data_IF_209770188866
#
_entry.id   IF_209770188866
#
_cell.length_a   1.000
_cell.length_b   1.000
_cell.length_c   1.000
_cell.angle_alpha   90.00
_cell.angle_beta   90.00
_cell.angle_gamma   90.00
#
_symmetry.space_group_name_H-M   'P 1'
#
loop_
_entity.id
_entity.type
_entity.pdbx_description
1 polymer ?
#
# COMPACT_ATOMS: atom_id res chain seq x y z
N UNK A 1 -11.02 -28.38 7.88
CA UNK A 1 -10.65 -28.54 6.71
C UNK A 1 -10.39 -27.37 6.06
N UNK A 2 -9.09 -26.70 5.92
CA UNK A 2 -8.96 -24.98 5.34
C UNK A 2 -9.40 -25.24 3.75
N UNK A 3 -10.24 -24.63 3.09
CA UNK A 3 -11.22 -24.33 2.22
C UNK A 3 -10.20 -23.45 1.01
N UNK A 4 -10.35 -23.71 -0.23
CA UNK A 4 -9.45 -22.93 -1.16
C UNK A 4 -9.83 -21.27 -0.87
N UNK A 5 -11.47 -21.69 -1.34
CA UNK A 5 -12.27 -20.44 -1.81
C UNK A 5 -12.17 -18.95 -0.17
N UNK A 6 -11.83 -20.16 0.98
CA UNK A 6 -12.07 -19.38 2.08
C UNK A 6 -10.21 -18.53 2.10
N UNK A 7 -9.29 -19.55 1.65
CA UNK A 7 -7.64 -18.25 1.62
C UNK A 7 -8.06 -17.46 0.70
N UNK A 8 -8.37 -17.75 -0.52
CA UNK A 8 -9.00 -16.93 -1.29
C UNK A 8 -9.48 -15.70 -1.20
N UNK A 9 -11.02 -15.63 -0.74
CA UNK A 9 -11.33 -14.58 0.16
C UNK A 9 -10.57 -13.73 0.76
N UNK A 10 -10.17 -14.20 2.17
CA UNK A 10 -8.52 -13.84 2.87
C UNK A 10 -7.99 -13.22 2.41
N UNK A 11 -6.73 -13.39 1.27
CA UNK A 11 -6.28 -13.21 0.27
C UNK A 11 -6.60 -11.88 -0.18
N UNK A 12 -7.84 -11.78 -0.57
CA UNK A 12 -8.42 -10.62 -1.08
C UNK A 12 -8.67 -9.33 -0.22
N UNK A 13 -9.52 -9.68 0.91
CA UNK A 13 -9.58 -8.96 2.10
C UNK A 13 -8.26 -8.54 2.52
N UNK A 14 -7.23 -8.94 2.30
CA UNK A 14 -5.98 -8.48 3.11
C UNK A 14 -5.29 -7.26 1.79
N UNK A 15 -5.55 -7.76 0.35
CA UNK A 15 -5.12 -7.33 -0.39
C UNK A 15 -6.28 -5.45 -0.18
N UNK A 16 -7.47 -5.43 -0.39
CA UNK A 16 -8.28 -4.51 0.13
C UNK A 16 -8.07 -3.77 0.97
N UNK A 17 -7.26 -4.19 2.25
CA UNK A 17 -7.01 -3.54 3.74
C UNK A 17 -5.78 -3.02 3.25
N UNK A 18 -4.75 -2.97 2.45
CA UNK A 18 -3.11 -2.41 1.93
C UNK A 18 -3.52 -1.23 1.08
N UNK A 19 -4.56 -1.61 -0.04
CA UNK A 19 -4.75 -0.43 -0.79
C UNK A 19 -5.61 1.00 0.37
N UNK A 20 -6.81 0.12 0.70
CA UNK A 20 -7.31 1.49 1.82
C UNK A 20 -6.27 2.44 2.40
N UNK A 21 -5.17 1.95 2.80
CA UNK A 21 -3.97 2.18 3.86
C UNK A 21 -3.17 3.06 3.07
N UNK A 22 -2.98 2.42 1.89
CA UNK A 22 -1.79 3.45 0.80
C UNK A 22 -2.62 4.44 0.46
N UNK A 23 -3.98 4.17 -0.02
CA UNK A 23 -5.11 5.72 -0.39
C UNK A 23 -5.02 6.24 0.72
N UNK A 24 -5.18 6.19 2.07
CA UNK A 24 -4.89 6.77 3.35
C UNK A 24 -3.55 7.69 3.60
N UNK A 25 -2.80 6.90 3.01
CA UNK A 25 -1.12 7.70 3.31
C UNK A 25 -0.77 8.41 2.15
N UNK A 26 -1.69 8.17 0.85
CA UNK A 26 -1.48 9.49 -0.14
C UNK A 26 -2.10 10.73 -0.22
N UNK A 27 -3.61 10.08 0.36
CA UNK A 27 -4.22 11.45 0.95
C UNK A 27 -3.82 12.78 2.10
N UNK A 28 -3.20 11.11 3.15
CA UNK A 28 -2.21 12.56 3.95
C UNK A 28 -1.08 12.92 3.70
N UNK A 29 -0.12 12.29 2.96
CA UNK A 29 1.09 13.19 2.07
C UNK A 29 0.51 14.63 1.63
N UNK A 30 -0.46 14.53 0.35
CA UNK A 30 -0.77 15.26 -0.15
C UNK A 30 -1.41 16.62 0.79
N UNK A 31 -2.05 16.81 1.75
CA UNK A 31 -2.78 17.24 2.48
C UNK A 31 -1.35 17.89 3.73
N UNK A 32 -0.17 17.26 4.07
CA UNK A 32 1.01 17.52 4.75
C UNK A 32 1.52 18.00 3.65
N UNK A 33 2.44 17.98 3.12
CA UNK A 33 2.67 18.51 1.59
C UNK A 33 1.91 20.14 1.41
N UNK A 34 0.78 20.16 0.86
CA UNK A 34 0.04 21.53 1.19
C UNK A 34 0.18 22.38 1.83
N UNK A 35 -0.58 21.81 3.45
CA UNK A 35 -0.52 22.75 4.10
C UNK A 35 0.19 22.90 5.50
N UNK A 36 1.63 21.98 4.89
CA UNK A 36 3.08 21.97 5.57
C UNK A 36 2.61 21.27 7.21
N UNK A 37 1.92 20.65 7.31
CA UNK A 37 1.71 19.95 8.51
C UNK A 37 2.96 18.81 8.70
N UNK A 38 3.82 18.75 9.41
CA UNK A 38 4.88 17.93 10.18
C UNK A 38 4.38 16.65 10.68
N UNK A 39 3.07 16.88 11.57
CA UNK A 39 2.47 15.92 12.50
C UNK A 39 2.07 14.96 11.56
N UNK A 40 1.14 15.28 10.25
CA UNK A 40 0.66 14.25 9.58
C UNK A 40 1.69 13.62 8.35
N UNK A 41 3.17 14.31 8.04
CA UNK A 41 3.82 13.51 7.34
C UNK A 41 4.59 12.62 8.43
N UNK A 42 4.57 13.23 9.44
CA UNK A 42 5.18 11.98 10.25
C UNK A 42 4.31 10.86 10.59
N UNK A 43 2.76 10.99 10.46
CA UNK A 43 1.90 9.76 10.58
C UNK A 43 2.29 8.95 9.01
N UNK A 44 2.50 9.44 8.08
CA UNK A 44 2.39 9.34 6.78
C UNK A 44 3.69 8.15 6.67
N UNK A 45 4.76 8.63 6.97
CA UNK A 45 6.30 7.62 7.86
C UNK A 45 6.07 6.63 8.12
N UNK A 46 5.16 6.89 9.19
CA UNK A 46 4.52 5.84 10.34
C UNK A 46 4.06 4.70 9.50
N UNK A 47 2.65 5.09 8.70
CA UNK A 47 1.91 3.87 8.30
C UNK A 47 3.15 3.36 6.98
N UNK A 48 4.35 3.55 6.57
CA UNK A 48 4.70 2.86 5.91
C UNK A 48 5.22 1.78 6.19
N UNK A 49 5.61 1.73 7.62
CA UNK A 49 6.29 0.37 8.24
C UNK A 49 5.06 -0.33 7.60
N UNK A 50 3.62 -0.08 8.48
CA UNK A 50 2.40 -1.09 7.65
C UNK A 50 1.87 -1.52 6.71
N UNK A 51 2.39 -0.87 5.64
CA UNK A 51 2.20 -1.45 4.21
C UNK A 51 3.25 -2.20 4.09
N UNK A 52 4.68 -1.89 4.29
CA UNK A 52 5.51 -2.75 4.28
C UNK A 52 5.19 -4.14 5.46
N UNK A 53 5.35 -4.40 5.94
CA UNK A 53 4.42 -5.09 7.04
C UNK A 53 3.18 -6.51 6.24
N UNK A 54 2.28 -5.70 5.70
CA UNK A 54 1.59 -6.68 4.85
C UNK A 54 1.46 -6.52 3.46
N UNK A 55 2.63 -6.22 2.58
CA UNK A 55 3.13 -6.61 1.64
C UNK A 55 3.61 -8.08 1.77
N UNK A 56 4.55 -8.65 2.54
CA UNK A 56 5.54 -9.29 3.07
C UNK A 56 4.17 -10.48 3.64
N UNK A 57 3.51 -10.17 4.45
CA UNK A 57 1.76 -11.28 4.62
C UNK A 57 1.25 -11.58 3.68
N UNK A 58 0.75 -10.60 2.66
CA UNK A 58 -0.21 -10.89 1.17
C UNK A 58 1.27 -12.10 0.08
N UNK A 59 2.29 -11.54 0.45
CA UNK A 59 3.33 -12.37 -0.52
C UNK A 59 3.36 -13.91 -0.07
N UNK A 60 3.85 -13.78 1.40
CA UNK A 60 3.47 -15.17 1.96
C UNK A 60 2.23 -16.10 2.28
N UNK A 61 1.51 -15.40 2.05
CA UNK A 61 -0.51 -15.94 1.77
C UNK A 61 -0.50 -16.68 0.38
N UNK A 62 -0.14 -15.68 -0.82
CA UNK A 62 0.12 -16.40 -1.89
C UNK A 62 0.92 -17.48 -2.50
N UNK A 63 2.27 -17.56 -1.51
CA UNK A 63 3.48 -18.58 -1.73
C UNK A 63 2.21 -20.24 -0.94
N UNK A 64 1.89 -19.77 0.05
CA UNK A 64 0.67 -20.74 1.06
C UNK A 64 -0.13 -21.60 0.05
N UNK A 65 -0.49 -20.37 -0.80
CA UNK A 65 -1.33 -20.97 -1.60
C UNK A 65 -1.18 -21.86 -2.96
N UNK A 66 -0.52 -21.26 -3.22
CA UNK A 66 0.04 -22.25 -4.79
C UNK A 66 0.95 -23.45 -3.78
N UNK A 67 1.69 -23.61 -2.72
CA UNK A 67 2.22 -25.15 -2.03
C UNK A 67 1.23 -26.10 -1.62
N UNK A 68 0.10 -25.51 -1.24
CA UNK A 68 -0.98 -26.43 -0.41
C UNK A 68 -2.05 -26.30 -1.36
N UNK A 69 -2.11 -25.46 -2.14
CA UNK A 69 -4.20 -25.53 -3.10
C UNK A 69 -4.10 -26.03 -4.00
N UNK A 70 -2.33 -26.16 -4.99
CA UNK A 70 -1.74 -26.33 -6.41
C UNK A 70 -3.12 -25.26 -7.25
N UNK A 71 -3.10 -24.26 -7.67
CA UNK A 71 -4.63 -23.33 -7.93
C UNK A 71 -4.83 -23.72 -9.42
N UNK A 72 -5.45 -23.64 -10.29
CA UNK A 72 -5.48 -24.03 -11.50
C UNK A 72 -6.52 -22.55 -12.27
N UNK A 73 -6.21 -22.67 -13.09
CA UNK A 73 -6.98 -21.62 -14.21
C UNK A 73 -7.09 -20.22 -13.77
N UNK A 74 -8.71 -20.05 -13.67
CA UNK A 74 -9.07 -18.85 -12.82
C UNK A 74 -8.57 -18.05 -11.31
N UNK A 75 -8.19 -19.30 -9.94
CA UNK A 75 -7.71 -18.95 -8.96
C UNK A 75 -6.11 -18.83 -8.72
N UNK A 76 -5.32 -19.24 -10.04
CA UNK A 76 -4.12 -19.31 -10.12
C UNK A 76 -3.70 -17.64 -11.32
N UNK A 77 -4.74 -17.08 -11.93
CA UNK A 77 -4.87 -16.27 -12.25
C UNK A 77 -4.66 -14.95 -11.02
N UNK A 78 -5.91 -15.49 -10.25
CA UNK A 78 -6.15 -14.21 -9.30
C UNK A 78 -5.10 -13.95 -8.36
N UNK A 79 -4.47 -15.56 -7.74
CA UNK A 79 -3.45 -15.12 -6.63
C UNK A 79 -2.04 -14.62 -7.13
N UNK A 80 -1.31 -14.46 -9.00
CA UNK A 80 -0.77 -13.90 -9.85
C UNK A 80 -0.95 -12.38 -10.00
N UNK A 81 -2.37 -11.77 -9.95
CA UNK A 81 -3.07 -10.83 -9.90
C UNK A 81 -2.47 -10.15 -8.74
N UNK A 82 -2.96 -10.83 -7.78
CA UNK A 82 -2.80 -10.23 -6.52
C UNK A 82 -1.20 -9.82 -5.73
N UNK A 83 -0.06 -11.02 -6.33
CA UNK A 83 1.50 -10.65 -6.49
C UNK A 83 1.50 -9.53 -6.79
N UNK A 84 1.51 -9.50 -8.26
CA UNK A 84 1.85 -7.96 -9.16
C UNK A 84 1.31 -6.55 -8.60
N UNK A 85 -0.53 -7.09 -7.77
CA UNK A 85 -0.88 -5.45 -7.32
C UNK A 85 -0.04 -5.05 -6.58
N UNK A 86 0.26 -6.35 -5.38
CA UNK A 86 0.96 -6.13 -4.04
C UNK A 86 2.02 -5.51 -4.04
N UNK A 87 3.12 -5.64 -4.81
CA UNK A 87 4.24 -4.97 -5.28
C UNK A 87 3.99 -3.46 -5.88
N UNK A 88 2.78 -3.24 -6.53
CA UNK A 88 2.73 -1.73 -6.76
C UNK A 88 1.65 -1.12 -5.70
N UNK A 89 1.12 -1.46 -5.09
CA UNK A 89 0.70 -0.96 -3.62
C UNK A 89 1.80 -0.30 -2.76
N UNK A 90 2.51 -1.20 -2.65
CA UNK A 90 3.66 -1.12 -1.73
C UNK A 90 4.53 0.22 -2.02
N UNK A 91 5.31 0.60 -3.86
CA UNK A 91 5.33 1.39 -4.31
C UNK A 91 4.81 2.60 -4.28
N UNK A 92 3.48 2.91 -4.40
CA UNK A 92 2.52 3.85 -4.42
C UNK A 92 2.88 4.49 -2.54
N UNK A 93 2.56 3.40 -1.64
CA UNK A 93 2.97 3.95 -0.78
C UNK A 93 4.46 4.35 0.11
N UNK A 94 5.59 3.71 -0.59
CA UNK A 94 6.93 4.70 -0.50
C UNK A 94 7.10 5.76 -1.16
N UNK A 95 6.21 6.00 -2.26
CA UNK A 95 5.91 7.20 -3.17
C UNK A 95 5.48 8.25 -1.86
N UNK A 96 4.51 8.16 -1.71
CA UNK A 96 3.38 8.87 0.08
C UNK A 96 4.25 8.79 0.77
N UNK A 97 5.17 8.51 1.04
CA UNK A 97 6.33 8.60 2.25
C UNK A 97 7.70 9.74 1.48
N UNK A 98 7.73 9.08 0.26
CA UNK A 98 8.63 10.03 0.11
C UNK A 98 8.47 11.67 -0.07
N UNK A 99 6.59 12.08 -0.67
CA UNK A 99 6.36 13.25 -0.30
C UNK A 99 6.25 13.83 1.27
N UNK A 100 5.81 12.77 1.99
CA UNK A 100 5.81 13.29 3.42
C UNK A 100 7.34 13.80 4.25
N UNK A 101 8.62 13.00 3.37
CA UNK A 101 10.00 13.60 4.24
C UNK A 101 10.04 14.61 3.67
N UNK A 102 10.24 14.42 2.28
CA UNK A 102 10.14 15.72 1.46
C UNK A 102 9.46 17.16 2.32
N UNK A 103 8.18 17.17 2.46
CA UNK A 103 7.25 18.20 3.23
C UNK A 103 7.82 18.24 4.63
N UNK A 104 8.71 17.50 5.20
CA UNK A 104 9.25 17.78 6.34
C UNK A 104 10.41 18.75 5.87
N UNK A 105 11.13 18.30 5.11
CA UNK A 105 12.84 18.56 5.07
C UNK A 105 11.93 20.48 4.60
N UNK A 106 11.12 20.73 4.07
CA UNK A 106 10.92 21.87 3.49
C UNK A 106 10.89 23.31 4.37
N UNK A 107 11.79 24.56 4.03
CA UNK A 107 12.08 25.59 5.08
C UNK A 107 10.32 26.39 4.76
N UNK A 108 9.85 26.22 3.80
CA UNK A 108 8.98 27.16 3.24
C UNK A 108 7.22 26.90 2.81
N UNK A 109 6.16 26.84 3.26
CA UNK A 109 5.15 26.06 2.77
C UNK A 109 5.25 25.73 1.14
N UNK A 110 4.57 25.76 0.11
CA UNK A 110 4.84 25.06 -1.06
C UNK A 110 3.94 26.17 -1.20
N UNK A 111 4.40 26.68 -2.94
CA UNK A 111 3.14 27.57 -3.13
C UNK A 111 2.27 26.68 -4.43
N UNK A 112 1.48 26.72 -4.31
CA UNK A 112 0.26 25.87 -5.14
C UNK A 112 0.39 26.43 -6.42
N UNK A 113 0.85 28.11 -6.75
CA UNK A 113 0.97 28.46 -8.16
C UNK A 113 1.98 28.08 -9.08
N UNK A 114 2.94 26.68 -8.31
CA UNK A 114 3.62 26.05 -9.05
C UNK A 114 3.20 24.97 -9.89
N UNK A 115 2.27 24.33 -9.41
CA UNK A 115 1.04 23.02 -10.29
C UNK A 115 0.40 23.95 -11.26
N UNK A 116 0.20 25.12 -11.62
CA UNK A 116 -0.38 25.62 -12.87
C UNK A 116 0.53 25.94 -13.73
N UNK A 117 0.43 25.17 -14.56
CA UNK A 117 0.81 24.69 -16.14
C UNK A 117 0.23 25.62 -16.95
#
# INVERSE_FOLDING_TARGET
MINLDTQLESLKDQVVGMMQLVRTQLANANAAFLEKDEGLAREVVHYENRVNAMELSIDKECEMIFALYKPVAVDLRFVIAVLKMNTQLERIGDHAKAIAEYSIAMESPFHPDLLKN
#
